data_IF_333841663323
#
_entry.id   IF_333841663323
#
_cell.length_a   1.000
_cell.length_b   1.000
_cell.length_c   1.000
_cell.angle_alpha   90.00
_cell.angle_beta   90.00
_cell.angle_gamma   90.00
#
_symmetry.space_group_name_H-M   'P 1'
#
loop_
_entity.id
_entity.type
_entity.pdbx_description
1 polymer ?
#
# COMPACT_ATOMS: atom_id res chain seq x y z
N UNK A 1 16.49 -21.39 14.71
CA UNK A 1 15.76 -21.26 15.35
C UNK A 1 14.51 -20.22 15.99
N UNK A 2 15.19 -19.30 15.76
CA UNK A 2 14.17 -17.85 16.61
C UNK A 2 13.36 -17.42 15.11
N UNK A 3 14.39 -17.38 14.14
CA UNK A 3 13.52 -17.14 12.58
C UNK A 3 12.30 -18.02 12.49
N UNK A 4 11.95 -19.42 12.02
CA UNK A 4 11.04 -20.38 12.10
C UNK A 4 9.87 -19.74 12.92
N UNK A 5 9.95 -19.32 14.38
CA UNK A 5 9.36 -19.48 15.60
C UNK A 5 7.91 -17.84 15.07
N UNK A 6 9.10 -16.90 14.54
CA UNK A 6 8.69 -15.79 13.79
C UNK A 6 7.31 -15.74 12.57
N UNK A 7 7.94 -16.71 11.79
CA UNK A 7 7.36 -17.16 10.38
C UNK A 7 6.24 -17.42 10.75
N UNK A 8 5.80 -18.57 11.80
CA UNK A 8 4.99 -19.32 12.50
C UNK A 8 4.09 -18.60 12.93
N UNK A 9 4.19 -17.80 13.91
CA UNK A 9 3.62 -16.65 14.54
C UNK A 9 2.75 -15.18 13.82
N UNK A 10 3.54 -15.03 12.85
CA UNK A 10 2.66 -14.08 11.92
C UNK A 10 2.43 -14.95 10.67
N UNK A 11 2.01 -16.23 10.55
CA UNK A 11 1.09 -16.88 9.74
C UNK A 11 0.31 -17.54 10.80
N UNK A 12 0.29 -17.50 12.15
CA UNK A 12 -0.86 -18.08 13.07
C UNK A 12 -1.70 -16.33 13.02
N UNK A 13 -1.17 -15.09 13.44
CA UNK A 13 -1.82 -13.88 13.45
C UNK A 13 -2.72 -13.49 12.38
N UNK A 14 -1.93 -13.97 11.07
CA UNK A 14 -2.80 -14.14 9.70
C UNK A 14 -4.10 -15.07 9.73
N UNK A 15 -3.95 -15.99 9.78
CA UNK A 15 -4.92 -17.01 10.49
C UNK A 15 -6.01 -17.09 10.97
N UNK A 16 -5.90 -16.19 12.27
CA UNK A 16 -6.71 -15.27 13.22
C UNK A 16 -7.42 -14.28 12.98
N UNK A 17 -6.65 -13.47 12.15
CA UNK A 17 -7.24 -12.20 11.48
C UNK A 17 -8.57 -12.47 10.61
N UNK A 18 -8.17 -13.70 9.24
CA UNK A 18 -9.04 -14.23 8.91
C UNK A 18 -10.45 -14.70 9.20
N UNK A 19 -10.42 -15.55 10.22
CA UNK A 19 -11.60 -15.96 10.49
C UNK A 19 -12.43 -15.38 11.65
N UNK A 20 -11.97 -14.00 11.83
CA UNK A 20 -12.73 -12.26 12.68
C UNK A 20 -13.48 -12.01 11.48
N UNK A 21 -13.35 -12.07 10.04
CA UNK A 21 -13.80 -11.12 8.78
C UNK A 21 -15.49 -12.25 8.70
N UNK A 22 -15.87 -13.57 9.37
CA UNK A 22 -16.91 -13.93 8.59
C UNK A 22 -18.07 -13.12 8.87
N UNK A 23 -18.84 -12.97 10.30
CA UNK A 23 -19.56 -12.07 10.75
C UNK A 23 -20.82 -11.04 10.90
N UNK A 24 -20.16 -10.13 9.61
CA UNK A 24 -21.12 -8.64 9.39
C UNK A 24 -21.75 -8.64 8.11
N UNK A 25 -22.69 -8.83 8.16
CA UNK A 25 -23.77 -8.17 7.04
C UNK A 25 -23.27 -6.99 6.62
N UNK A 26 -22.81 -6.24 5.82
CA UNK A 26 -22.43 -4.87 5.04
C UNK A 26 -23.54 -4.94 3.92
N UNK A 27 -24.32 -5.03 3.80
CA UNK A 27 -25.78 -4.27 2.28
C UNK A 27 -25.20 -3.30 1.87
N UNK A 28 -23.84 -3.23 1.13
CA UNK A 28 -23.74 -2.08 0.10
C UNK A 28 -22.60 -2.31 -0.72
N UNK A 29 -23.62 -2.80 -1.99
CA UNK A 29 -23.11 -3.99 -3.52
C UNK A 29 -22.79 -2.43 -4.22
N UNK A 30 -21.12 -2.71 -4.86
CA UNK A 30 -20.87 -1.87 -5.87
C UNK A 30 -20.33 -0.67 -5.90
N UNK A 31 -20.28 -0.02 -4.48
CA UNK A 31 -19.36 1.75 -4.58
C UNK A 31 -18.10 1.48 -4.93
N UNK A 32 -17.39 2.10 -6.13
CA UNK A 32 -16.38 2.55 -6.38
C UNK A 32 -16.00 4.05 -5.78
N UNK A 33 -15.10 3.94 -4.47
CA UNK A 33 -14.75 5.17 -3.73
C UNK A 33 -13.17 5.10 -4.44
N UNK A 34 -12.91 6.45 -4.87
CA UNK A 34 -11.76 7.28 -5.43
C UNK A 34 -11.51 8.70 -5.25
N UNK A 35 -10.05 8.86 -5.39
CA UNK A 35 -9.59 10.08 -5.53
C UNK A 35 -7.99 9.80 -5.28
N UNK A 36 -7.21 11.32 -4.99
CA UNK A 36 -6.04 11.58 -5.26
C UNK A 36 -5.34 11.23 -3.95
N UNK A 37 -4.23 10.70 -3.63
CA UNK A 37 -3.55 10.09 -3.02
C UNK A 37 -2.30 10.47 -2.83
N UNK A 38 -1.54 11.74 -1.60
CA UNK A 38 -0.53 12.13 -1.56
C UNK A 38 0.42 11.08 -0.06
N UNK A 39 1.58 11.00 -0.08
CA UNK A 39 2.33 10.48 0.96
C UNK A 39 4.17 10.35 0.31
N UNK A 40 4.89 10.08 1.85
CA UNK A 40 6.19 10.33 1.70
C UNK A 40 6.43 8.99 1.48
N UNK A 41 7.97 8.46 0.91
CA UNK A 41 8.46 7.27 0.72
C UNK A 41 9.87 7.35 1.22
N UNK A 42 10.28 6.46 1.83
CA UNK A 42 11.65 6.62 2.20
C UNK A 42 12.20 5.36 1.84
N UNK A 43 13.17 5.34 0.64
CA UNK A 43 13.45 4.07 0.11
C UNK A 43 15.04 4.20 -0.82
N UNK A 44 16.07 3.55 0.21
CA UNK A 44 17.51 4.59 -0.06
C UNK A 44 17.55 5.74 -0.82
N UNK A 45 16.12 6.54 -1.20
CA UNK A 45 16.04 7.78 -1.07
C UNK A 45 14.93 8.14 -0.47
N UNK A 46 14.52 9.66 -1.09
CA UNK A 46 13.50 10.02 -0.34
C UNK A 46 12.76 10.30 -1.63
N UNK A 47 11.30 9.84 -1.23
CA UNK A 47 10.23 9.89 -2.24
C UNK A 47 9.03 10.63 -2.34
N UNK A 48 8.77 11.90 -3.02
CA UNK A 48 7.58 12.15 -2.63
C UNK A 48 6.42 11.22 -4.10
N UNK A 49 5.23 10.82 -3.20
CA UNK A 49 4.28 10.03 -4.09
C UNK A 49 3.05 11.02 -4.25
N UNK A 50 2.56 11.25 -5.36
CA UNK A 50 1.30 11.60 -6.04
C UNK A 50 0.68 10.46 -6.81
N UNK A 51 -0.70 10.35 -6.46
CA UNK A 51 -1.40 9.21 -7.29
C UNK A 51 -2.83 9.58 -7.38
N UNK A 52 -3.58 8.59 -7.89
CA UNK A 52 -4.71 8.94 -7.90
C UNK A 52 -5.36 7.10 -7.36
N UNK A 53 -6.24 7.17 -6.85
CA UNK A 53 -6.48 5.61 -6.26
C UNK A 53 -7.99 5.30 -6.73
N UNK A 54 -8.50 4.15 -6.89
CA UNK A 54 -10.03 3.67 -6.52
C UNK A 54 -9.81 2.39 -5.45
N UNK A 55 -10.63 2.53 -4.44
CA UNK A 55 -11.50 1.28 -3.62
C UNK A 55 -12.36 0.31 -4.44
N UNK A 56 -12.53 -0.82 -4.39
CA UNK A 56 -13.59 -1.46 -4.72
C UNK A 56 -13.16 -2.74 -4.14
N UNK A 57 -14.98 -3.26 -3.91
CA UNK A 57 -15.32 -4.15 -2.75
C UNK A 57 -15.56 -5.43 -3.70
N UNK A 58 -15.01 -6.57 -4.04
CA UNK A 58 -15.52 -7.50 -4.61
C UNK A 58 -16.49 -8.28 -4.31
N UNK A 59 -16.94 -8.62 -3.03
CA UNK A 59 -17.61 -9.04 -2.04
C UNK A 59 -17.92 -8.07 -0.79
N UNK A 60 -18.89 -9.11 0.37
CA UNK A 60 -18.95 -7.76 0.98
C UNK A 60 -17.94 -7.67 2.64
N UNK A 61 -17.14 -8.58 2.01
CA UNK A 61 -15.66 -9.20 3.40
C UNK A 61 -14.51 -8.14 2.60
N UNK A 62 -13.77 -8.18 1.53
CA UNK A 62 -12.71 -8.10 1.10
C UNK A 62 -12.75 -6.90 -0.17
N UNK A 63 -11.68 -5.90 0.51
CA UNK A 63 -11.61 -4.27 0.11
C UNK A 63 -10.30 -4.96 -0.74
N UNK A 64 -9.81 -4.20 -2.04
CA UNK A 64 -8.89 -4.17 -2.73
C UNK A 64 -8.73 -2.52 -3.11
N UNK A 65 -7.70 -1.92 -3.50
CA UNK A 65 -7.31 -0.65 -3.73
C UNK A 65 -6.42 -0.55 -4.21
N UNK A 66 -6.38 0.10 -6.25
CA UNK A 66 -5.92 0.23 -6.75
C UNK A 66 -5.51 1.45 -6.71
N UNK A 67 -3.88 1.59 -6.68
CA UNK A 67 -3.68 3.39 -7.05
C UNK A 67 -2.69 3.28 -8.26
N UNK A 68 -2.29 4.18 -9.01
CA UNK A 68 -1.61 4.91 -10.13
C UNK A 68 -1.27 6.14 -9.83
N UNK A 69 0.39 6.49 -10.32
CA UNK A 69 0.73 7.67 -9.82
C UNK A 69 2.28 7.91 -10.24
N UNK A 70 2.94 8.98 -9.47
CA UNK A 70 4.26 8.99 -9.71
C UNK A 70 4.96 9.30 -8.64
N UNK A 71 6.29 8.84 -8.42
CA UNK A 71 7.18 9.13 -7.55
C UNK A 71 8.11 10.23 -7.75
N UNK A 72 8.10 11.27 -6.91
CA UNK A 72 9.31 12.32 -6.86
C UNK A 72 10.34 12.63 -6.26
N UNK A 73 11.42 12.54 -7.11
CA UNK A 73 12.36 12.12 -5.42
C UNK A 73 13.67 13.46 -6.56
N UNK A 74 14.30 13.56 -5.44
CA UNK A 74 15.81 14.69 -5.43
C UNK A 74 17.03 14.59 -5.30
N UNK A 75 17.26 13.01 -5.89
CA UNK A 75 18.58 12.65 -5.13
C UNK A 75 19.34 13.08 -6.39
N UNK A 76 20.61 13.26 -6.06
CA UNK A 76 21.77 13.65 -7.03
C UNK A 76 21.43 14.88 -7.63
N UNK A 77 20.88 15.85 -6.54
CA UNK A 77 20.33 17.32 -7.37
C UNK A 77 19.44 17.57 -8.65
N UNK A 78 18.58 16.39 -8.89
CA UNK A 78 18.01 16.00 -10.26
C UNK A 78 16.52 15.73 -9.47
N UNK A 79 15.42 16.40 -10.35
CA UNK A 79 13.88 15.58 -10.16
C UNK A 79 13.79 14.94 -11.03
N UNK A 80 13.71 13.47 -10.21
CA UNK A 80 13.72 12.33 -11.05
C UNK A 80 11.65 12.02 -10.79
N UNK A 81 11.23 11.78 -11.61
CA UNK A 81 9.58 11.14 -11.86
C UNK A 81 9.62 9.72 -11.86
N UNK A 82 9.26 9.01 -11.27
CA UNK A 82 9.35 7.54 -11.70
C UNK A 82 7.77 7.12 -11.92
N UNK A 83 7.06 6.25 -12.38
CA UNK A 83 5.69 6.20 -12.89
C UNK A 83 5.43 4.84 -11.85
N UNK A 84 4.37 4.70 -10.87
CA UNK A 84 4.38 3.41 -10.06
C UNK A 84 2.75 3.34 -10.37
N UNK A 85 2.59 1.87 -10.22
CA UNK A 85 1.34 1.23 -10.04
C UNK A 85 1.12 0.07 -8.81
N UNK A 86 0.16 0.76 -7.83
CA UNK A 86 -0.02 -0.02 -6.53
C UNK A 86 -1.07 -1.06 -6.66
N UNK A 87 -1.18 -1.91 -6.09
CA UNK A 87 -2.51 -3.06 -5.68
C UNK A 87 -2.14 -2.92 -4.07
N UNK A 88 -3.60 -2.93 -3.53
CA UNK A 88 -3.44 -3.09 -1.89
C UNK A 88 -4.87 -4.05 -1.57
N UNK A 89 -4.43 -4.88 -1.06
CA UNK A 89 -5.37 -5.58 -0.62
C UNK A 89 -5.43 -5.47 1.24
N UNK A 90 -6.73 -5.10 1.53
CA UNK A 90 -7.63 -5.15 3.02
C UNK A 90 -7.69 -6.65 4.02
N UNK A 91 -6.63 -6.42 4.86
CA UNK A 91 -7.31 -7.82 5.30
C UNK A 91 -8.60 -7.69 6.44
N UNK A 92 -8.93 -6.60 7.03
CA UNK A 92 -10.30 -6.98 7.29
C UNK A 92 -10.83 -4.77 7.69
N UNK A 93 -12.16 -4.98 7.77
CA UNK A 93 -12.83 -3.82 7.80
C UNK A 93 -13.20 -3.08 9.17
N UNK A 94 -12.02 -2.95 10.03
CA UNK A 94 -11.85 -2.82 11.68
C UNK A 94 -11.02 -1.16 11.36
N UNK A 95 -11.33 -0.22 12.76
CA UNK A 95 -10.86 1.41 12.57
C UNK A 95 -9.19 1.58 11.73
N UNK A 96 -8.64 0.05 12.30
CA UNK A 96 -7.07 0.31 11.35
C UNK A 96 -7.60 -1.35 10.67
N UNK A 97 -7.44 -0.75 9.76
CA UNK A 97 -7.67 -2.34 8.41
C UNK A 97 -5.69 -2.55 7.88
N UNK A 98 -5.95 -3.65 8.48
CA UNK A 98 -4.50 -4.38 7.95
C UNK A 98 -3.85 -4.54 6.72
N UNK A 99 -2.81 -4.09 5.77
CA UNK A 99 -3.10 -4.38 4.67
C UNK A 99 -1.88 -4.93 3.81
N UNK A 100 -1.62 -5.88 2.74
CA UNK A 100 -0.84 -6.02 2.03
C UNK A 100 -0.86 -4.86 0.83
N UNK A 101 -0.04 -5.03 0.33
CA UNK A 101 0.30 -3.64 -0.72
C UNK A 101 1.73 -4.57 -1.43
N UNK A 102 1.63 -4.32 -2.89
CA UNK A 102 2.91 -4.39 -4.17
C UNK A 102 2.68 -3.67 -4.47
N UNK A 103 4.26 -2.56 -4.91
CA UNK A 103 4.26 -1.17 -5.33
C UNK A 103 5.39 -2.01 -7.19
N UNK A 104 4.42 -1.68 -8.10
CA UNK A 104 5.44 -1.22 -9.20
C UNK A 104 6.34 -0.46 -10.19
N UNK A 105 6.94 -0.49 -10.28
CA UNK A 105 7.67 0.52 -10.98
C UNK A 105 8.61 0.06 -11.81
N UNK A 106 9.00 1.09 -12.89
CA UNK A 106 9.59 0.34 -14.34
C UNK A 106 11.14 -0.08 -13.78
N UNK A 107 11.35 0.14 -12.31
CA UNK A 107 12.92 -0.35 -11.86
C UNK A 107 12.89 -1.39 -10.66
N UNK A 108 11.28 -0.95 -9.80
CA UNK A 108 11.75 -2.19 -8.69
C UNK A 108 10.29 -2.77 -8.62
N UNK A 109 9.81 -3.63 -7.85
CA UNK A 109 8.90 -4.53 -7.08
C UNK A 109 8.91 -4.47 -6.03
N UNK A 110 8.22 -4.08 -5.45
CA UNK A 110 8.19 -3.25 -3.35
C UNK A 110 6.67 -4.02 -3.05
N UNK A 111 6.70 -5.41 -2.19
CA UNK A 111 5.98 -5.52 -1.19
C UNK A 111 5.97 -5.21 0.01
N UNK A 112 4.75 -4.69 -0.09
CA UNK A 112 4.88 -4.38 1.57
C UNK A 112 3.67 -4.43 2.34
N UNK A 113 3.72 -4.59 4.08
CA UNK A 113 2.87 -4.25 4.92
C UNK A 113 2.83 -2.93 5.54
N UNK A 114 1.10 -2.92 6.23
CA UNK A 114 1.12 -1.88 6.59
C UNK A 114 -0.39 -1.90 7.41
N UNK A 115 -0.66 -0.85 7.71
CA UNK A 115 -1.78 -0.14 8.63
C UNK A 115 -2.08 0.93 8.25
N UNK A 116 -4.19 1.08 7.75
CA UNK A 116 -4.54 2.06 6.93
C UNK A 116 -5.51 2.31 8.21
N UNK A 117 -5.25 3.82 8.60
CA UNK A 117 -6.42 4.69 9.44
C UNK A 117 -7.55 4.96 9.12
N UNK A 118 -8.78 4.21 9.23
CA UNK A 118 -9.99 4.77 8.60
C UNK A 118 -10.00 5.13 6.66
N UNK A 119 -8.81 3.94 6.14
CA UNK A 119 -8.55 4.27 4.76
C UNK A 119 -8.32 5.64 4.68
N UNK A 120 -7.90 6.70 5.07
CA UNK A 120 -7.15 7.64 5.26
C UNK A 120 -5.70 7.59 5.37
N UNK A 121 -5.47 7.20 6.08
CA UNK A 121 -3.77 7.07 6.32
C UNK A 121 -3.46 6.02 6.57
N UNK A 122 -2.12 5.54 5.63
CA UNK A 122 -1.88 4.42 5.20
C UNK A 122 -0.33 4.79 5.95
N UNK A 123 -0.06 3.58 6.57
CA UNK A 123 1.33 3.47 7.49
C UNK A 123 2.16 1.88 6.79
N UNK A 124 2.91 2.41 5.93
CA UNK A 124 3.91 0.90 5.37
C UNK A 124 4.98 0.56 5.40
N UNK A 125 5.31 -0.92 5.56
CA UNK A 125 6.90 -0.68 5.44
C UNK A 125 7.12 -2.33 4.51
N UNK A 126 8.23 -1.97 4.25
CA UNK A 126 7.98 -3.26 2.99
C UNK A 126 9.68 -3.50 2.41
N UNK A 127 10.30 -4.16 1.44
CA UNK A 127 11.36 -4.27 0.61
C UNK A 127 11.17 -4.08 -0.63
N UNK A 128 12.35 -3.18 -1.46
CA UNK A 128 12.05 -2.78 -2.79
C UNK A 128 13.38 -4.02 -3.28
N UNK A 129 12.68 -4.64 -4.20
CA UNK A 129 13.80 -5.70 -4.52
C UNK A 129 13.91 -4.47 -6.57
N UNK A 130 15.07 -4.37 -6.66
CA UNK A 130 15.57 -3.75 -7.96
C UNK A 130 15.81 -4.65 -8.82
N UNK A 131 15.04 -4.46 -9.99
CA UNK A 131 15.27 -5.72 -11.28
C UNK A 131 15.43 -4.50 -12.24
N UNK A 132 15.77 -3.49 -12.68
CA UNK A 132 16.25 -2.97 -13.51
C UNK A 132 16.97 -1.42 -13.37
N UNK A 133 17.96 -1.54 -13.09
CA UNK A 133 18.84 0.17 -12.84
C UNK A 133 19.05 0.90 -13.82
N UNK A 134 18.61 1.70 -13.60
CA UNK A 134 18.50 3.00 -14.58
C UNK A 134 20.00 3.70 -14.52
N UNK A 135 20.60 3.99 -15.81
CA UNK A 135 22.01 4.58 -15.58
C UNK A 135 21.88 6.20 -15.02
N UNK A 136 22.68 5.99 -14.33
CA UNK A 136 22.90 7.32 -13.40
C UNK A 136 22.18 7.71 -12.53
N UNK A 137 21.66 6.64 -12.09
CA UNK A 137 20.91 6.55 -10.93
C UNK A 137 20.74 5.40 -9.57
N UNK A 138 21.20 6.02 -8.28
CA UNK A 138 21.41 5.01 -7.66
C UNK A 138 20.12 3.95 -7.49
N UNK A 139 20.53 2.89 -7.54
CA UNK A 139 19.76 1.65 -7.17
C UNK A 139 18.38 2.19 -6.15
N UNK A 140 17.41 1.26 -6.37
CA UNK A 140 16.06 1.84 -5.45
C UNK A 140 15.74 0.48 -4.63
N UNK A 141 16.76 0.08 -3.60
CA UNK A 141 16.43 -1.53 -3.16
C UNK A 141 16.36 -1.07 -1.86
N UNK A 142 15.95 -2.24 -0.83
CA UNK A 142 16.50 -2.22 0.35
C UNK A 142 14.45 -2.15 1.34
N UNK A 143 14.97 -1.71 2.33
CA UNK A 143 13.80 -1.31 3.03
C UNK A 143 13.43 -0.45 2.83
N UNK A 144 11.74 -0.23 2.88
CA UNK A 144 11.39 0.75 2.64
C UNK A 144 10.12 1.46 3.46
N UNK A 145 9.87 2.54 3.98
CA UNK A 145 8.94 2.87 4.66
C UNK A 145 8.13 4.02 4.15
N UNK A 146 6.66 3.57 4.34
CA UNK A 146 5.64 4.81 3.26
C UNK A 146 4.97 5.54 4.50
N UNK A 147 4.62 6.34 4.88
CA UNK A 147 3.01 7.60 4.90
C UNK A 147 2.68 7.87 3.82
N UNK A 148 0.92 7.50 4.02
CA UNK A 148 -0.03 8.37 2.53
C UNK A 148 -1.20 8.56 3.12
N UNK A 149 -1.79 9.60 2.86
CA UNK A 149 -3.16 10.05 2.81
C UNK A 149 -3.71 10.00 1.36
N UNK A 150 -4.83 9.20 2.09
CA UNK A 150 -6.02 8.86 0.92
C UNK A 150 -6.96 10.35 0.95
N UNK A 151 -7.39 10.89 -0.23
CA UNK A 151 -8.49 11.72 -0.34
C UNK A 151 -9.77 10.91 -0.95
N UNK A 152 -11.01 11.20 -0.46
CA UNK A 152 -11.57 10.23 -0.67
C UNK A 152 -12.74 11.30 -1.58
N UNK A 153 -12.91 11.35 -2.89
CA UNK A 153 -13.87 12.68 -3.40
C UNK A 153 -15.32 12.43 -3.55
N UNK A 154 -15.59 10.88 -3.38
CA UNK A 154 -16.85 10.37 -3.65
C UNK A 154 -17.79 9.73 -2.77
N UNK A 155 -17.32 10.27 -1.19
CA UNK A 155 -17.15 9.30 0.27
C UNK A 155 -18.47 10.29 0.98
N UNK A 156 -19.84 9.54 0.60
CA UNK A 156 -21.32 10.34 1.12
C UNK A 156 -21.23 9.31 2.54
N UNK A 157 -21.05 10.22 3.74
CA UNK A 157 -21.07 9.73 5.15
C UNK A 157 -22.47 10.51 5.34
N UNK A 158 -23.09 9.39 4.63
CA UNK A 158 -24.62 9.34 5.20
C UNK A 158 -25.59 8.31 4.93
#
# INVERSE_FOLDING_TARGET
MKLRILSLFIILLLFSTLSMAQDKPWKQHNKWIWGPSVGYQYQSGNFLKVSGWGLFAPNDFQYMKIDAGANFSWMEGKTTVIPELGFTYYLNDFVVFPFVKAELTPYTITPKVGASLFSIVDLGIGYGFDYNTKKNFKPIDGITVSVGVNIPLNFHIY
#
